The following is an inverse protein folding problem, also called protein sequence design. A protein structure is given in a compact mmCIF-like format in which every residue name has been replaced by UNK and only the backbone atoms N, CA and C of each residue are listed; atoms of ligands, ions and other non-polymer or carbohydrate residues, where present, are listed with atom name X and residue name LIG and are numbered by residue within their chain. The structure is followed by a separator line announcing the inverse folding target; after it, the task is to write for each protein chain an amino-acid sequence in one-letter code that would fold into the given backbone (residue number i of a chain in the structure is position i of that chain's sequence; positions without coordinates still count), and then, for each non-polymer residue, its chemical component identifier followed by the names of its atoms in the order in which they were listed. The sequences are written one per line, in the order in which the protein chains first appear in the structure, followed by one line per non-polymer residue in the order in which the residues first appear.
data_IF_180792391461
#
_entry.id   IF_180792391461
#
_cell.length_a   1.000
_cell.length_b   1.000
_cell.length_c   1.000
_cell.angle_alpha   90.00
_cell.angle_beta   90.00
_cell.angle_gamma   90.00
#
_symmetry.space_group_name_H-M   'P 1'
#
loop_
_entity.id
_entity.type
_entity.pdbx_description
1 polymer ?
#
# COMPACT_ATOMS: atom_id res chain seq x y z
N UNK A 1 17.13 -3.13 -6.57
CA UNK A 1 15.54 -3.19 -6.41
C UNK A 1 14.62 -2.90 -5.16
N UNK A 2 14.73 -4.43 -4.72
CA UNK A 2 14.03 -4.47 -3.55
C UNK A 2 14.42 -2.95 -2.71
N UNK A 3 15.52 -3.18 -2.36
CA UNK A 3 16.10 -1.89 -1.33
C UNK A 3 15.41 -0.44 -1.58
N UNK A 4 15.36 -0.17 -2.89
CA UNK A 4 15.05 0.68 -3.51
C UNK A 4 13.24 1.17 -3.56
N UNK A 5 12.67 0.06 -3.69
CA UNK A 5 11.14 -0.58 -2.99
C UNK A 5 10.82 -0.40 -1.88
N UNK A 6 11.68 -0.30 -0.84
CA UNK A 6 11.15 -0.85 0.76
C UNK A 6 11.15 0.79 1.05
N UNK A 7 11.79 1.87 0.44
CA UNK A 7 11.88 3.01 0.87
C UNK A 7 10.73 4.38 -0.40
N UNK A 8 10.61 3.86 -1.49
CA UNK A 8 9.99 4.49 -2.62
C UNK A 8 8.25 4.07 -1.98
N UNK A 9 8.22 2.44 -1.77
CA UNK A 9 6.68 2.41 -1.85
C UNK A 9 6.30 2.60 -0.46
N UNK A 10 6.61 3.26 0.52
CA UNK A 10 5.85 3.65 1.69
C UNK A 10 6.27 4.84 1.65
N UNK A 11 6.94 5.77 0.62
CA UNK A 11 7.03 6.88 0.41
C UNK A 11 5.64 7.41 -0.45
N UNK A 12 5.91 6.93 -1.47
CA UNK A 12 3.94 7.33 -2.77
C UNK A 12 2.49 7.27 -1.90
N UNK A 13 2.72 5.93 -0.17
CA UNK A 13 1.68 6.29 0.33
C UNK A 13 1.61 7.17 0.98
N UNK A 14 2.92 7.86 1.74
CA UNK A 14 2.80 8.65 2.39
C UNK A 14 1.94 10.22 1.60
N UNK A 15 3.00 9.76 0.68
CA UNK A 15 2.74 11.38 -0.85
C UNK A 15 1.19 11.28 -1.06
N UNK A 16 0.49 10.28 -1.42
CA UNK A 16 -0.70 10.02 -1.97
C UNK A 16 -1.39 10.85 -0.28
N UNK A 17 -1.23 10.31 0.90
CA UNK A 17 -1.91 10.97 2.05
C UNK A 17 -1.83 12.23 2.35
N UNK A 18 -0.94 12.80 1.93
CA UNK A 18 -0.45 14.13 2.32
C UNK A 18 -1.14 14.97 1.11
N UNK A 19 -0.92 14.09 -0.08
CA UNK A 19 -2.45 15.53 -0.79
C UNK A 19 -3.51 15.46 -0.99
N UNK A 20 -3.91 14.38 0.16
CA UNK A 20 -5.72 14.22 -0.04
C UNK A 20 -6.21 15.37 0.82
N UNK A 21 -5.64 16.35 1.43
CA UNK A 21 -6.02 17.45 2.11
C UNK A 21 -6.88 16.97 3.30
N UNK A 22 -6.52 15.74 4.06
CA UNK A 22 -7.80 15.00 4.97
C UNK A 22 -7.27 15.47 6.28
N UNK A 23 -8.13 15.54 7.49
CA UNK A 23 -8.06 15.81 8.89
C UNK A 23 -6.44 15.45 9.07
N UNK A 24 -5.69 15.94 10.29
CA UNK A 24 -4.39 15.48 10.69
C UNK A 24 -4.61 14.37 11.52
N UNK A 25 -5.36 13.70 12.04
CA UNK A 25 -6.12 12.78 12.58
C UNK A 25 -6.37 11.94 11.63
N UNK A 26 -6.86 12.15 10.77
CA UNK A 26 -7.17 10.71 9.60
C UNK A 26 -5.99 10.38 8.96
N UNK A 27 -5.01 11.24 8.54
CA UNK A 27 -4.01 11.28 8.11
C UNK A 27 -2.95 10.36 9.07
N UNK A 28 -3.10 10.61 10.17
CA UNK A 28 -1.69 9.82 10.73
C UNK A 28 -2.57 8.23 11.34
N UNK A 29 -3.69 7.96 11.42
CA UNK A 29 -4.19 7.38 11.46
C UNK A 29 -4.19 6.39 9.87
N UNK A 30 -4.09 6.63 8.73
CA UNK A 30 -4.09 6.21 7.51
C UNK A 30 -2.37 5.93 7.59
N UNK A 31 -1.21 6.79 7.58
CA UNK A 31 -0.12 6.37 7.44
C UNK A 31 0.19 5.39 8.50
N UNK A 32 0.06 5.37 10.15
CA UNK A 32 0.16 4.29 10.51
C UNK A 32 -0.06 2.79 10.24
N UNK A 33 -1.13 2.54 9.45
CA UNK A 33 -1.79 1.44 8.89
C UNK A 33 -0.54 0.88 8.11
N UNK A 34 -0.79 2.11 6.51
CA UNK A 34 -0.35 1.71 5.65
C UNK A 34 1.32 1.91 4.93
N UNK A 35 2.00 2.57 5.95
CA UNK A 35 3.77 2.15 5.73
C UNK A 35 3.91 1.35 6.08
N UNK A 36 3.45 0.68 7.79
CA UNK A 36 4.18 -0.68 8.06
C UNK A 36 3.49 -2.00 7.05
N UNK A 37 2.53 -1.67 6.68
CA UNK A 37 2.01 -2.61 5.61
C UNK A 37 2.65 -2.52 4.52
N UNK A 38 3.08 -1.50 3.70
CA UNK A 38 3.82 -1.73 2.59
C UNK A 38 5.64 -1.72 2.95
N UNK A 39 6.22 -1.39 4.14
CA UNK A 39 7.21 -2.25 4.60
C UNK A 39 7.35 -4.06 4.62
N UNK A 40 5.94 -3.99 5.19
CA UNK A 40 5.96 -5.77 5.31
C UNK A 40 5.98 -6.29 4.25
N UNK A 41 5.12 -5.75 2.79
CA UNK A 41 4.80 -6.37 2.03
C UNK A 41 6.39 -6.68 1.16
N UNK A 42 7.09 -5.53 1.10
CA UNK A 42 8.23 -5.81 0.54
C UNK A 42 9.23 -6.59 1.12
N UNK A 43 9.40 -6.76 2.88
CA UNK A 43 10.06 -7.55 3.43
C UNK A 43 9.45 -9.39 3.26
N UNK A 44 8.61 -9.50 3.25
CA UNK A 44 7.59 -10.69 2.92
C UNK A 44 7.81 -11.10 1.26
N UNK A 45 8.32 -10.58 0.63
CA UNK A 45 8.47 -10.43 -0.67
C UNK A 45 9.76 -11.19 -1.16
N UNK A 46 10.23 -10.38 -0.32
CA UNK A 46 12.23 -10.67 -0.57
C UNK A 46 12.75 -12.00 -0.58
N UNK A 47 12.84 -12.97 0.27
CA UNK A 47 12.94 -14.15 0.19
C UNK A 47 12.71 -15.07 -0.99
N UNK A 48 11.35 -14.41 -1.34
CA UNK A 48 11.21 -15.63 -2.75
C UNK A 48 11.23 -14.81 -3.93
N UNK A 49 11.56 -13.53 -4.54
CA UNK A 49 12.19 -12.93 -4.85
C UNK A 49 13.59 -13.28 -5.44
N UNK A 50 14.39 -13.33 -4.40
CA UNK A 50 15.96 -13.48 -4.13
C UNK A 50 16.00 -15.15 -4.49
N UNK A 51 15.30 -16.14 -4.33
CA UNK A 51 15.23 -17.63 -4.44
C UNK A 51 15.84 -17.80 -3.18
N UNK A 52 16.06 -17.61 -1.86
CA UNK A 52 16.89 -17.66 -1.25
C UNK A 52 16.48 -19.10 -0.02
N UNK A 53 15.38 -19.77 -0.43
CA UNK A 53 14.67 -20.99 0.35
C UNK A 53 15.13 -20.96 1.82
N UNK A 54 14.52 -19.59 2.16
CA UNK A 54 14.60 -19.37 3.68
C UNK A 54 13.28 -19.70 4.48
N UNK A 55 13.69 -20.70 5.55
CA UNK A 55 12.61 -21.79 6.30
C UNK A 55 12.44 -22.81 5.31
N UNK A 56 13.21 -23.22 4.33
CA UNK A 56 12.50 -24.12 3.20
C UNK A 56 11.02 -23.80 2.93
N UNK A 57 10.91 -22.89 2.78
CA UNK A 57 9.69 -22.29 2.25
C UNK A 57 9.75 -22.38 0.69
N UNK A 58 8.44 -22.51 -0.14
CA UNK A 58 8.60 -22.48 -1.97
C UNK A 58 8.37 -21.10 -2.14
N UNK A 59 9.04 -20.30 -2.85
CA UNK A 59 8.80 -18.74 -3.53
C UNK A 59 7.85 -18.72 -3.60
N UNK A 60 7.09 -19.51 -4.30
CA UNK A 60 4.85 -19.22 -4.02
C UNK A 60 4.56 -18.69 -2.84
N UNK A 61 5.01 -19.29 -1.83
CA UNK A 61 4.47 -19.15 -0.44
C UNK A 61 4.66 -17.65 0.02
N UNK A 62 6.08 -17.58 -0.13
CA UNK A 62 6.57 -16.17 0.17
C UNK A 62 5.67 -14.70 -0.70
N UNK A 63 5.47 -15.17 -1.88
CA UNK A 63 4.29 -14.53 -2.78
C UNK A 63 3.50 -14.14 -1.73
N UNK A 64 2.11 -15.22 -1.77
CA UNK A 64 1.24 -15.32 -0.91
C UNK A 64 1.48 -14.79 0.29
N UNK A 65 2.15 -14.67 0.71
CA UNK A 65 2.67 -14.01 2.13
C UNK A 65 2.70 -12.67 2.05
N UNK A 66 3.37 -12.35 1.05
CA UNK A 66 3.82 -10.25 0.57
C UNK A 66 1.96 -10.16 0.27
N UNK A 67 1.82 -10.97 -0.29
CA UNK A 67 -0.11 -10.68 -0.87
C UNK A 67 -0.90 -10.32 -0.14
N UNK A 68 -0.67 -10.76 1.60
CA UNK A 68 -1.37 -10.21 2.46
C UNK A 68 -1.68 -8.91 2.99
N UNK A 69 -0.33 -8.65 3.07
CA UNK A 69 -0.22 -6.59 3.76
C UNK A 69 -0.44 -5.93 2.44
N UNK A 70 0.13 -6.21 0.75
CA UNK A 70 -1.29 -5.56 -0.12
C UNK A 70 -2.53 -5.75 -0.26
N UNK A 71 -3.61 -7.16 0.03
CA UNK A 71 -4.95 -6.69 0.29
C UNK A 71 -5.11 -5.81 1.11
N UNK A 72 -4.47 -6.22 2.61
CA UNK A 72 -4.71 -5.00 3.42
C UNK A 72 -4.69 -3.21 3.30
N UNK A 73 -3.48 -3.57 2.43
CA UNK A 73 -3.41 -1.93 2.09
C UNK A 73 -4.63 -1.26 0.90
N UNK A 74 -5.18 -2.34 -0.19
CA UNK A 74 -6.19 -2.10 -0.96
C UNK A 74 -7.84 -1.87 -0.13
N UNK A 75 -7.68 -2.73 1.06
CA UNK A 75 -8.39 -2.67 1.87
C UNK A 75 -9.22 -1.07 1.96
N UNK A 76 -7.60 -0.46 2.95
CA UNK A 76 -7.64 0.42 3.39
C UNK A 76 -7.76 1.67 2.31
N UNK A 77 -7.21 1.45 1.72
CA UNK A 77 -7.37 2.76 0.51
C UNK A 77 -8.64 2.94 0.00
N UNK A 78 -9.62 2.02 -0.33
CA UNK A 78 -10.76 1.37 -0.77
C UNK A 78 -11.81 1.49 0.29
N UNK A 79 -11.76 1.08 0.83
CA UNK A 79 -12.96 0.85 2.43
C UNK A 79 -12.95 2.19 3.04
N UNK A 80 -11.98 2.29 3.98
CA UNK A 80 -11.49 3.18 5.65
C UNK A 80 -11.73 4.46 4.44
N UNK A 81 -10.96 4.87 3.61
CA UNK A 81 -10.62 6.18 3.49
C UNK A 81 -12.33 6.61 2.53
N UNK A 82 -13.63 5.92 1.98
CA UNK A 82 -14.33 5.77 1.28
C UNK A 82 -15.29 6.38 2.35
N UNK A 83 -15.12 5.96 4.15
CA UNK A 83 -15.95 6.44 4.83
C UNK A 83 -15.93 7.91 5.16
N UNK A 84 -14.39 8.27 5.26
CA UNK A 84 -13.98 9.58 5.34
C UNK A 84 -14.27 10.66 4.11
N UNK A 85 -14.73 10.22 2.93
CA UNK A 85 -14.29 11.05 1.71
C UNK A 85 -16.14 11.40 1.69
N UNK A 86 -17.05 11.41 1.81
CA UNK A 86 -18.59 11.47 1.81
C UNK A 86 -18.36 13.09 2.46
N UNK A 87 -17.63 13.62 3.39
CA UNK A 87 -17.77 15.14 4.08
C UNK A 87 -16.63 15.75 3.26
N UNK A 88 -16.07 15.66 2.19
CA UNK A 88 -14.93 16.57 1.49
C UNK A 88 -15.59 16.89 0.16
N UNK A 89 -14.76 17.90 -0.30
CA UNK A 89 -14.90 18.26 -1.42
C UNK A 89 -15.11 17.68 -2.91
N UNK A 90 -15.55 18.23 -3.83
CA UNK A 90 -15.71 17.23 -5.37
C UNK A 90 -14.57 16.75 -5.65
N UNK A 91 -13.56 17.61 -5.43
CA UNK A 91 -11.79 17.93 -6.01
C UNK A 91 -11.43 16.78 -5.51
N UNK A 92 -11.51 16.70 -4.09
CA UNK A 92 -10.68 15.59 -2.76
C UNK A 92 -11.36 14.58 -3.24
N UNK A 93 -12.42 14.09 -3.35
CA UNK A 93 -13.07 12.73 -4.31
C UNK A 93 -12.46 12.43 -5.52
N UNK A 94 -12.42 13.17 -6.71
CA UNK A 94 -11.85 12.98 -7.77
C UNK A 94 -10.04 12.38 -7.25
N UNK A 95 -9.43 13.41 -6.89
CA UNK A 95 -8.22 12.95 -6.52
C UNK A 95 -8.19 11.79 -6.74
N UNK A 96 -8.69 11.67 -5.44
CA UNK A 96 -8.48 9.95 -4.65
C UNK A 96 -9.20 8.81 -5.73
N UNK A 97 -10.19 9.02 -6.21
CA UNK A 97 -11.19 7.87 -7.45
C UNK A 97 -9.44 7.79 -8.50
N UNK A 98 -8.47 8.93 -9.02
CA UNK A 98 -7.79 9.02 -10.28
C UNK A 98 -6.19 7.68 -8.95
N UNK A 99 -6.22 8.06 -8.09
CA UNK A 99 -4.99 7.41 -7.13
C UNK A 99 -5.28 6.19 -6.58
N UNK A 100 -6.70 5.90 -6.58
CA UNK A 100 -6.70 4.24 -6.42
C UNK A 100 -6.87 3.36 -7.46
N UNK A 101 -7.44 3.83 -9.12
CA UNK A 101 -7.21 3.49 -10.20
C UNK A 101 -6.01 3.39 -10.17
N UNK A 102 -5.10 4.59 -10.66
CA UNK A 102 -3.29 4.17 -10.73
C UNK A 102 -2.66 3.28 -9.84
N UNK A 103 -2.63 2.97 -8.33
CA UNK A 103 -2.59 1.86 -7.69
C UNK A 103 -2.50 0.89 -7.77
N UNK A 104 -4.32 0.64 -8.30
CA UNK A 104 -4.59 -0.92 -8.76
C UNK A 104 -3.31 -1.50 -10.22
N UNK A 105 -3.61 -0.37 -11.02
CA UNK A 105 -3.19 -0.18 -12.35
C UNK A 105 -1.30 -0.54 -12.60
N UNK A 106 -1.22 0.38 -10.96
CA UNK A 106 0.60 0.13 -11.38
C UNK A 106 1.12 -1.28 -10.24
N UNK A 107 0.36 -1.16 -9.54
CA UNK A 107 0.46 -2.29 -8.43
C UNK A 107 0.37 -3.49 -8.44
N UNK A 108 -0.87 -3.47 -8.85
CA UNK A 108 -1.78 -4.79 -8.99
C UNK A 108 -1.10 -5.99 -9.82
N UNK A 109 0.35 -5.72 -10.66
CA UNK A 109 0.92 -6.83 -11.60
C UNK A 109 2.20 -7.44 -10.60
N UNK A 110 2.16 -6.32 -9.23
CA UNK A 110 3.48 -7.21 -8.56
C UNK A 110 3.40 -8.22 -7.54
N UNK A 111 2.21 -8.62 -6.97
CA UNK A 111 1.81 -9.37 -6.00
C UNK A 111 2.28 -10.99 -6.52
#
# INVERSE_FOLDING_TARGET
RYVDWFLTVPLLLVELVAVMGLARAVQSSLLKRLVPAAAAMILLGYPGDMHTGLFGLENSVWGLLSTIPFLYIMYVLFIEISKSLKTQSPKVQGLLKTARTLLVATWGVYP
#
